data_IF_264398863453
#
_entry.id   IF_264398863453
#
_cell.length_a   1.000
_cell.length_b   1.000
_cell.length_c   1.000
_cell.angle_alpha   90.00
_cell.angle_beta   90.00
_cell.angle_gamma   90.00
#
_symmetry.space_group_name_H-M   'P 1'
#
loop_
_entity.id
_entity.type
_entity.pdbx_description
1 polymer ?
#
# COMPACT_ATOMS: atom_id res chain seq x y z
N UNK A 1 14.48 3.27 -7.30
CA UNK A 1 14.05 2.70 -6.59
C UNK A 1 12.86 3.59 -5.65
N UNK A 2 13.07 4.69 -5.26
CA UNK A 2 11.97 5.33 -4.52
C UNK A 2 10.95 5.72 -5.61
N UNK A 3 11.25 5.85 -7.04
CA UNK A 3 10.17 6.22 -8.08
C UNK A 3 9.32 4.81 -8.43
N UNK A 4 9.62 3.69 -8.04
CA UNK A 4 8.86 2.67 -8.17
C UNK A 4 7.75 2.49 -7.67
N UNK A 5 8.10 2.55 -5.92
CA UNK A 5 7.04 2.65 -4.76
C UNK A 5 6.37 3.80 -5.16
N UNK A 6 6.46 5.02 -5.54
CA UNK A 6 6.02 6.48 -5.41
C UNK A 6 4.50 5.95 -6.24
N UNK A 7 5.12 5.07 -7.79
CA UNK A 7 3.99 4.90 -8.59
C UNK A 7 2.81 3.67 -8.23
N UNK A 8 3.56 2.37 -6.97
CA UNK A 8 2.86 1.74 -6.68
C UNK A 8 1.61 2.28 -6.04
N UNK A 9 2.14 3.31 -5.29
CA UNK A 9 1.13 3.52 -4.33
C UNK A 9 0.10 4.41 -5.07
N UNK A 10 0.08 5.69 -6.43
CA UNK A 10 -0.41 6.27 -6.37
C UNK A 10 -1.09 5.40 -7.68
N UNK A 11 -0.64 4.33 -8.08
CA UNK A 11 -1.62 3.64 -8.74
C UNK A 11 -2.27 2.96 -7.72
N UNK A 12 -2.67 2.07 -6.70
CA UNK A 12 -3.28 1.65 -5.68
C UNK A 12 -4.52 3.13 -5.11
N UNK A 13 -3.95 4.03 -5.05
CA UNK A 13 -4.82 5.34 -4.84
C UNK A 13 -5.62 5.21 -5.84
N UNK A 14 -5.38 5.25 -6.53
CA UNK A 14 -6.09 5.79 -7.81
C UNK A 14 -7.32 4.73 -8.07
N UNK A 15 -6.61 3.51 -8.35
CA UNK A 15 -7.66 2.85 -8.43
C UNK A 15 -8.94 2.59 -6.74
N UNK A 16 -8.37 2.81 -6.16
CA UNK A 16 -9.03 2.50 -5.00
C UNK A 16 -10.23 4.81 -4.74
N UNK A 17 -9.84 5.57 -5.08
CA UNK A 17 -10.30 6.86 -5.75
C UNK A 17 -11.56 6.47 -6.87
N UNK A 18 -11.37 5.57 -7.69
CA UNK A 18 -12.16 5.33 -8.81
C UNK A 18 -13.04 4.40 -8.43
N UNK A 19 -12.90 3.79 -7.74
CA UNK A 19 -14.43 2.95 -7.04
C UNK A 19 -15.11 3.38 -6.17
N UNK A 20 -14.21 4.92 -5.67
CA UNK A 20 -15.39 5.09 -4.81
C UNK A 20 -16.68 5.86 -5.32
N UNK A 21 -17.84 4.99 -4.83
CA UNK A 21 -19.00 5.94 -4.86
C UNK A 21 -20.19 6.89 -4.63
N UNK A 22 -19.49 7.28 -3.15
CA UNK A 22 -19.85 8.05 -2.65
C UNK A 22 -20.59 8.92 -3.07
N UNK A 23 -20.67 10.37 -2.88
CA UNK A 23 -21.03 11.74 -3.00
C UNK A 23 -19.97 12.72 -2.59
N UNK A 24 -18.81 12.06 -1.59
CA UNK A 24 -17.78 12.93 -1.05
C UNK A 24 -16.41 12.31 -2.00
N UNK A 25 -16.66 11.55 -2.90
CA UNK A 25 -15.71 10.62 -3.94
C UNK A 25 -14.54 11.40 -4.10
N UNK A 26 -14.81 12.93 -4.65
CA UNK A 26 -13.43 14.03 -5.03
C UNK A 26 -13.17 14.68 -4.02
N UNK A 27 -13.54 14.88 -2.61
CA UNK A 27 -12.94 15.22 -1.48
C UNK A 27 -11.48 15.57 -1.36
N UNK A 28 -10.89 16.25 -0.21
CA UNK A 28 -9.64 15.88 -0.47
C UNK A 28 -9.57 14.76 1.07
N UNK A 29 -10.54 14.89 1.87
CA UNK A 29 -10.23 13.95 2.62
C UNK A 29 -10.52 12.53 2.93
N UNK A 30 -11.47 12.43 1.13
CA UNK A 30 -11.44 11.08 0.57
C UNK A 30 -10.02 10.21 0.20
N UNK A 31 -9.82 11.45 -0.66
CA UNK A 31 -8.55 10.90 -1.03
C UNK A 31 -7.07 10.83 -0.18
N UNK A 32 -7.42 11.65 0.73
CA UNK A 32 -6.40 11.59 2.26
C UNK A 32 -6.63 10.29 3.08
N UNK A 33 -7.67 9.53 2.91
CA UNK A 33 -8.38 8.62 3.87
C UNK A 33 -7.80 7.37 2.84
N UNK A 34 -7.88 7.02 1.69
CA UNK A 34 -7.09 6.09 0.63
C UNK A 34 -5.97 6.61 0.81
N UNK A 35 -5.17 7.12 0.27
CA UNK A 35 -3.82 7.48 0.69
C UNK A 35 -3.13 6.58 2.17
N UNK A 36 -3.70 6.95 3.45
CA UNK A 36 -3.58 6.40 5.05
C UNK A 36 -3.98 4.71 4.26
N UNK A 37 -4.74 4.56 4.09
CA UNK A 37 -5.08 2.77 4.06
C UNK A 37 -4.25 2.47 3.18
N UNK A 38 -4.15 2.74 2.10
CA UNK A 38 -2.59 2.21 1.23
C UNK A 38 -1.32 2.22 1.82
N UNK A 39 -0.93 3.10 2.53
CA UNK A 39 0.41 3.33 3.81
C UNK A 39 -0.28 2.05 4.19
N UNK A 40 -0.68 1.92 5.21
CA UNK A 40 -0.87 0.71 5.95
C UNK A 40 -1.12 -0.26 5.37
N UNK A 41 -1.53 -0.74 4.55
CA UNK A 41 -1.71 -1.89 4.34
C UNK A 41 -0.28 -2.51 3.21
N UNK A 42 0.47 -1.22 3.31
CA UNK A 42 1.74 -1.54 2.73
C UNK A 42 3.26 -1.77 3.73
N UNK A 43 2.84 -1.27 4.66
CA UNK A 43 3.75 -1.87 6.58
C UNK A 43 3.01 -2.90 7.00
N UNK A 44 1.95 -3.56 6.74
CA UNK A 44 1.35 -4.49 7.41
C UNK A 44 1.51 -5.77 6.54
N UNK A 45 1.70 -5.31 4.94
CA UNK A 45 2.51 -6.68 4.01
C UNK A 45 4.15 -6.74 4.39
N UNK A 46 4.80 -5.41 4.21
CA UNK A 46 6.28 -5.62 4.70
C UNK A 46 6.16 -6.13 6.04
N UNK A 47 5.58 -6.02 7.05
CA UNK A 47 5.75 -6.90 8.34
C UNK A 47 5.50 -8.40 7.96
N UNK A 48 4.56 -8.66 7.35
CA UNK A 48 4.51 -10.10 7.41
C UNK A 48 5.38 -11.05 5.69
N UNK A 49 5.87 -9.97 5.38
CA UNK A 49 6.86 -10.41 4.74
C UNK A 49 8.47 -10.50 5.43
N UNK A 50 8.69 -9.62 6.41
CA UNK A 50 9.75 -10.02 7.09
C UNK A 50 9.51 -11.12 8.20
N UNK A 51 8.24 -11.01 8.44
CA UNK A 51 8.07 -12.24 9.47
C UNK A 51 8.25 -13.68 8.80
N UNK A 52 7.62 -14.04 7.43
CA UNK A 52 7.88 -14.66 6.32
C UNK A 52 9.49 -15.41 6.33
N UNK A 53 10.30 -14.56 5.52
CA UNK A 53 11.25 -14.49 5.51
C UNK A 53 12.04 -15.28 7.14
N UNK A 54 11.91 -14.63 8.32
CA UNK A 54 12.39 -14.68 9.48
C UNK A 54 12.03 -16.39 9.87
N UNK A 55 11.19 -16.91 9.30
CA UNK A 55 10.10 -18.12 9.81
C UNK A 55 11.31 -19.23 8.18
N UNK A 56 11.95 -18.81 7.76
CA UNK A 56 12.48 -19.44 6.72
C UNK A 56 14.38 -19.18 7.23
N UNK A 57 15.04 -20.31 8.29
CA UNK A 57 16.52 -18.92 8.05
C UNK A 57 16.97 -19.80 6.77
N UNK A 58 16.59 -20.95 6.05
CA UNK A 58 17.69 -21.89 5.03
C UNK A 58 17.38 -20.71 3.59
N UNK A 59 16.87 -19.80 3.66
CA UNK A 59 16.65 -18.56 2.10
C UNK A 59 17.47 -17.33 2.69
N UNK A 60 18.03 -16.82 4.24
CA UNK A 60 18.97 -16.15 4.30
C UNK A 60 20.43 -16.73 4.06
N UNK A 61 20.68 -17.72 3.36
CA UNK A 61 21.85 -17.99 3.15
C UNK A 61 21.71 -18.22 1.30
N UNK A 62 21.28 -17.52 0.68
CA UNK A 62 21.95 -16.97 -0.83
C UNK A 62 22.26 -15.95 -1.46
#
# INVERSE_FOLDING_TARGET
MAECIGSIIKDEVETKMLSETEYNRYHEDTLKMHIENVLTSMEENTELFETLLCSYPSRRRA
#
